data_IF_699031114933
#
_entry.id   IF_699031114933
#
_cell.length_a   1.000
_cell.length_b   1.000
_cell.length_c   1.000
_cell.angle_alpha   90.00
_cell.angle_beta   90.00
_cell.angle_gamma   90.00
#
_symmetry.space_group_name_H-M   'P 1'
#
loop_
_entity.id
_entity.type
_entity.pdbx_description
1 polymer ?
#
# COMPACT_ATOMS: atom_id res chain seq x y z
N UNK A 1 14.34 6.35 11.90
CA UNK A 1 13.52 7.35 11.74
C UNK A 1 13.92 8.81 11.93
N UNK A 2 15.33 9.34 13.13
CA UNK A 2 15.45 10.14 13.26
C UNK A 2 16.41 10.47 12.05
N UNK A 3 17.04 9.87 11.52
CA UNK A 3 17.62 9.98 10.23
C UNK A 3 16.78 11.03 8.94
N UNK A 4 15.54 10.41 8.84
CA UNK A 4 14.88 10.86 7.85
C UNK A 4 13.94 12.22 8.45
N UNK A 5 13.58 12.24 9.66
CA UNK A 5 13.16 13.69 10.53
C UNK A 5 14.07 14.84 9.99
N UNK A 6 15.19 14.43 9.61
CA UNK A 6 16.56 15.73 9.45
C UNK A 6 16.31 15.91 8.16
N UNK A 7 15.70 14.91 7.34
CA UNK A 7 15.56 15.37 5.70
C UNK A 7 13.72 16.07 5.44
N UNK A 8 13.01 15.96 6.11
CA UNK A 8 11.51 16.41 6.03
C UNK A 8 11.19 16.60 7.58
N UNK A 9 11.65 18.10 7.62
CA UNK A 9 10.93 18.73 8.71
C UNK A 9 9.79 19.15 8.71
N UNK A 10 9.03 19.52 9.86
CA UNK A 10 7.29 19.72 9.61
C UNK A 10 7.06 21.19 8.75
N UNK A 11 8.18 21.93 8.41
CA UNK A 11 8.29 23.20 8.17
C UNK A 11 8.20 23.08 6.46
N UNK A 12 8.95 21.91 5.82
CA UNK A 12 8.83 21.30 4.63
C UNK A 12 7.89 20.81 3.81
N UNK A 13 6.57 20.57 4.65
CA UNK A 13 5.25 19.98 4.19
C UNK A 13 4.50 21.61 4.41
N UNK A 14 4.79 22.75 4.91
CA UNK A 14 4.19 24.10 4.83
C UNK A 14 4.17 24.37 3.16
N UNK A 15 3.26 24.61 2.43
CA UNK A 15 3.55 25.25 0.80
C UNK A 15 2.97 26.84 0.81
N UNK A 16 3.92 27.52 0.59
CA UNK A 16 3.62 28.89 -0.23
C UNK A 16 2.60 28.73 -1.31
N UNK A 17 1.15 28.82 -1.56
CA UNK A 17 1.05 28.98 -3.07
C UNK A 17 0.47 30.81 -3.19
N UNK A 18 0.60 30.95 -4.55
CA UNK A 18 -0.04 32.51 -4.85
C UNK A 18 -1.33 32.65 -4.46
N UNK A 19 -1.50 33.35 -4.11
CA UNK A 19 -3.50 34.00 -3.72
C UNK A 19 -4.05 34.51 -5.00
N UNK A 20 -4.84 33.04 -5.66
CA UNK A 20 -5.53 33.47 -7.56
C UNK A 20 -6.30 34.81 -6.99
N UNK A 21 -6.94 34.95 -6.15
CA UNK A 21 -8.23 36.34 -6.10
C UNK A 21 -6.98 37.64 -5.38
N UNK A 22 -5.29 37.77 -5.01
CA UNK A 22 -5.12 38.46 -4.86
C UNK A 22 -3.31 38.23 -5.53
N UNK A 23 -2.76 38.15 -6.40
CA UNK A 23 -1.99 37.65 -7.03
C UNK A 23 -0.33 38.65 -6.22
N UNK A 24 -0.77 39.60 -6.29
CA UNK A 24 0.09 40.52 -5.42
C UNK A 24 0.19 40.56 -4.30
N UNK A 25 -0.90 40.04 -3.63
CA UNK A 25 -0.88 40.13 -2.01
C UNK A 25 0.26 38.66 -1.46
N UNK A 26 0.44 38.48 -0.07
CA UNK A 26 0.82 37.72 0.81
C UNK A 26 0.67 36.28 0.45
N UNK A 27 1.54 35.19 -0.13
CA UNK A 27 1.02 33.51 -0.46
C UNK A 27 0.21 33.07 0.45
N UNK A 28 -0.91 32.27 0.13
CA UNK A 28 -1.34 31.52 1.30
C UNK A 28 -0.42 30.86 1.82
N UNK A 29 -0.36 30.44 2.89
CA UNK A 29 -0.04 28.61 3.37
C UNK A 29 -0.96 28.36 3.67
N UNK A 30 -0.46 27.00 2.80
CA UNK A 30 -1.22 26.01 3.28
C UNK A 30 -0.48 25.11 4.06
N UNK A 31 -1.14 24.77 5.47
CA UNK A 31 -0.56 23.39 6.38
C UNK A 31 -0.35 22.31 5.93
N UNK A 32 0.81 21.67 6.08
CA UNK A 32 0.78 19.76 6.54
C UNK A 32 -0.94 18.99 6.01
N UNK A 33 -1.07 18.13 5.29
CA UNK A 33 -2.36 17.53 5.31
C UNK A 33 -2.34 16.23 5.11
N UNK A 34 -3.17 15.29 5.58
CA UNK A 34 -2.82 13.95 5.41
C UNK A 34 -2.70 13.35 4.21
N UNK A 35 -2.00 12.42 3.78
CA UNK A 35 -1.56 11.71 2.34
C UNK A 35 -1.74 10.39 2.48
N UNK A 36 -2.25 10.11 1.36
CA UNK A 36 -2.18 8.52 0.84
C UNK A 36 -0.65 8.02 1.25
N UNK A 37 -0.51 7.08 1.77
CA UNK A 37 1.54 6.63 1.82
C UNK A 37 2.17 5.77 0.84
N UNK A 38 2.16 6.06 -0.34
CA UNK A 38 3.31 5.89 -1.31
C UNK A 38 4.44 6.24 -1.36
N UNK A 39 5.30 6.74 -0.71
CA UNK A 39 6.48 7.03 -0.43
C UNK A 39 6.74 7.37 1.32
N UNK A 40 8.09 7.30 1.35
CA UNK A 40 8.86 7.84 2.71
C UNK A 40 8.35 9.15 3.26
N UNK A 41 8.48 10.05 2.14
CA UNK A 41 8.09 11.70 2.67
C UNK A 41 6.32 11.64 2.89
N UNK A 42 5.69 10.78 2.29
CA UNK A 42 4.26 10.93 2.85
C UNK A 42 3.77 10.47 3.95
N UNK A 43 4.44 9.36 4.58
CA UNK A 43 5.13 9.01 5.78
C UNK A 43 5.17 9.91 6.99
N UNK A 44 5.88 10.48 6.69
CA UNK A 44 6.84 11.43 7.78
C UNK A 44 5.80 12.59 7.83
N UNK A 45 5.21 12.88 6.39
CA UNK A 45 4.11 14.15 6.49
C UNK A 45 3.38 13.42 8.24
N UNK A 46 2.34 12.45 7.39
CA UNK A 46 0.90 12.00 8.26
C UNK A 46 1.92 11.95 10.14
N UNK A 47 3.00 10.80 9.87
CA UNK A 47 3.24 10.95 11.27
C UNK A 47 3.90 12.25 11.87
N UNK A 48 4.08 13.19 11.65
CA UNK A 48 4.48 14.61 12.18
C UNK A 48 3.35 15.17 12.69
N UNK A 49 1.71 15.40 11.92
CA UNK A 49 0.99 15.90 11.85
C UNK A 49 0.13 14.98 13.53
N UNK A 50 0.04 13.50 13.10
CA UNK A 50 0.09 13.10 14.51
C UNK A 50 0.33 13.13 15.61
N UNK A 51 1.51 13.16 15.84
CA UNK A 51 3.05 13.38 17.04
C UNK A 51 2.33 15.01 17.53
N UNK A 52 2.14 16.15 16.60
CA UNK A 52 1.28 17.37 16.60
C UNK A 52 0.44 17.17 17.80
N UNK A 53 -0.94 16.86 17.15
CA UNK A 53 -2.09 16.67 17.63
C UNK A 53 -1.63 15.79 18.54
N UNK A 54 -1.30 14.59 19.28
CA UNK A 54 -0.76 13.99 20.11
C UNK A 54 -0.52 14.51 21.26
N UNK A 55 0.51 15.77 21.19
CA UNK A 55 1.27 16.27 22.04
C UNK A 55 0.05 16.97 22.67
N UNK A 56 -1.78 17.61 22.58
CA UNK A 56 -2.76 18.58 22.61
C UNK A 56 -3.96 17.28 23.21
N UNK A 57 -4.03 16.48 22.03
CA UNK A 57 -5.24 15.47 22.69
C UNK A 57 -5.15 14.00 22.97
N UNK A 58 -5.71 13.21 23.07
CA UNK A 58 -5.52 11.55 23.16
C UNK A 58 -5.94 10.89 22.06
N UNK A 59 -5.28 10.30 20.74
CA UNK A 59 -5.74 9.79 20.00
C UNK A 59 -6.36 8.53 20.36
N UNK A 60 -6.84 8.29 21.16
CA UNK A 60 -7.80 7.03 21.70
C UNK A 60 -6.78 5.94 21.55
N UNK A 61 -6.92 4.33 21.39
CA UNK A 61 -6.72 3.06 21.77
C UNK A 61 -4.90 2.80 20.69
N UNK A 62 -4.21 2.74 20.28
CA UNK A 62 -2.87 2.94 19.35
C UNK A 62 -3.73 1.16 18.49
N UNK A 63 -3.30 1.12 17.61
CA UNK A 63 -3.30 -0.02 16.75
C UNK A 63 -2.46 -0.26 15.73
N UNK A 64 -1.14 -0.87 16.32
CA UNK A 64 -0.23 -1.72 15.90
C UNK A 64 -0.25 -2.18 14.11
N UNK A 65 0.29 -1.32 13.17
CA UNK A 65 0.74 -2.20 11.90
C UNK A 65 1.87 -2.01 11.16
N UNK A 66 2.10 -2.90 10.20
CA UNK A 66 3.03 -2.95 9.21
C UNK A 66 2.98 -2.74 8.13
N UNK A 67 3.24 -1.03 7.82
CA UNK A 67 3.33 0.00 6.70
C UNK A 67 4.64 -0.84 5.77
N UNK A 68 4.80 -1.26 4.04
CA UNK A 68 5.13 -1.03 3.57
C UNK A 68 5.38 -0.31 2.62
N UNK A 69 6.91 0.64 3.17
CA UNK A 69 7.83 1.31 2.27
C UNK A 69 8.92 0.84 0.93
N UNK A 70 8.47 1.09 -0.53
CA UNK A 70 9.17 -0.03 -1.53
C UNK A 70 10.48 0.58 -1.50
N UNK A 71 11.23 -0.60 -2.00
CA UNK A 71 12.64 -0.28 -2.51
C UNK A 71 13.09 -0.99 -3.62
N UNK A 72 13.84 -0.75 -4.32
CA UNK A 72 14.32 -0.93 -5.96
C UNK A 72 15.18 -2.48 -5.90
N UNK A 73 15.98 -2.46 -4.78
CA UNK A 73 16.66 -3.13 -4.30
C UNK A 73 15.93 -4.90 -4.15
N UNK A 74 16.70 -5.73 -4.26
CA UNK A 74 16.08 -7.04 -4.53
C UNK A 74 15.58 -7.41 -2.92
N UNK A 75 14.64 -8.03 -2.32
CA UNK A 75 14.63 -8.45 -1.09
C UNK A 75 15.72 -9.44 -0.80
N UNK A 76 16.02 -9.02 0.53
CA UNK A 76 17.30 -10.08 1.14
C UNK A 76 17.09 -11.28 1.47
N UNK A 77 15.40 -12.27 1.48
CA UNK A 77 15.00 -13.52 1.24
C UNK A 77 13.73 -13.79 0.48
N UNK A 78 13.95 -14.64 -0.46
CA UNK A 78 12.54 -14.57 -1.16
C UNK A 78 11.33 -14.57 -0.80
N UNK A 79 10.78 -14.66 0.30
CA UNK A 79 10.13 -14.76 0.84
C UNK A 79 9.31 -13.94 1.43
N UNK A 80 10.21 -12.81 1.33
CA UNK A 80 9.72 -11.14 1.92
C UNK A 80 8.68 -10.77 1.21
N UNK A 81 7.98 -9.40 1.88
CA UNK A 81 7.02 -8.72 0.91
C UNK A 81 7.79 -8.34 -0.18
N UNK A 82 6.73 -7.99 -1.47
CA UNK A 82 7.53 -7.87 -2.43
C UNK A 82 6.34 -7.57 -3.21
N UNK A 83 6.70 -6.65 -4.74
CA UNK A 83 5.71 -6.95 -6.00
C UNK A 83 6.43 -7.37 -7.19
N UNK A 84 5.90 -7.95 -8.05
CA UNK A 84 6.21 -8.64 -8.95
C UNK A 84 7.30 -9.76 -8.62
N UNK A 85 8.55 -9.94 -9.80
CA UNK A 85 9.25 -11.11 -9.49
C UNK A 85 8.93 -12.75 -9.77
N UNK A 86 9.60 -13.40 -9.39
CA UNK A 86 9.59 -14.75 -8.72
C UNK A 86 8.79 -15.00 -7.70
N UNK A 87 7.64 -15.37 -7.53
CA UNK A 87 6.95 -15.85 -6.31
C UNK A 87 7.83 -16.70 -5.61
N UNK A 88 7.29 -16.91 -3.68
CA UNK A 88 7.82 -17.65 -3.07
C UNK A 88 6.52 -18.75 -3.19
N UNK A 89 7.17 -19.70 -3.80
CA UNK A 89 6.09 -20.62 -4.26
C UNK A 89 6.79 -22.37 -4.76
N UNK A 90 6.05 -23.43 -4.27
CA UNK A 90 6.76 -24.61 -4.99
C UNK A 90 5.92 -24.66 -6.00
N UNK A 91 7.49 -25.48 -6.58
CA UNK A 91 7.18 -25.53 -8.23
C UNK A 91 6.54 -26.59 -8.61
N UNK A 92 6.12 -27.66 -7.66
CA UNK A 92 5.03 -28.36 -7.82
C UNK A 92 3.72 -28.20 -8.29
N UNK A 93 3.26 -27.17 -8.18
CA UNK A 93 1.96 -26.48 -7.49
C UNK A 93 1.29 -26.01 -9.10
N UNK A 94 0.43 -26.48 -10.07
CA UNK A 94 -0.03 -25.81 -11.41
C UNK A 94 0.06 -24.76 -10.88
N UNK A 95 0.12 -23.84 -12.06
CA UNK A 95 0.44 -22.39 -12.16
C UNK A 95 -1.05 -21.72 -11.94
N UNK A 96 -1.49 -20.73 -11.64
CA UNK A 96 -3.06 -20.54 -11.51
C UNK A 96 -3.63 -19.92 -13.06
N UNK A 97 -4.46 -20.34 -13.80
CA UNK A 97 -5.10 -19.84 -15.42
C UNK A 97 -6.74 -19.38 -14.98
N UNK A 98 -7.07 -18.74 -16.06
CA UNK A 98 -8.26 -18.41 -15.91
C UNK A 98 -8.76 -19.88 -16.48
N UNK A 99 -10.55 -19.67 -16.77
CA UNK A 99 -11.29 -20.91 -17.36
C UNK A 99 -11.18 -21.09 -18.74
N UNK A 100 -10.27 -20.10 -19.63
CA UNK A 100 -9.86 -19.94 -20.59
C UNK A 100 -8.48 -20.93 -20.83
N UNK A 101 -7.49 -21.30 -19.35
CA UNK A 101 -6.35 -21.51 -19.98
C UNK A 101 -4.64 -20.42 -20.00
N UNK A 102 -5.59 -18.91 -19.57
CA UNK A 102 -4.97 -18.03 -19.73
C UNK A 102 -4.01 -17.82 -18.45
N UNK A 103 -2.13 -18.27 -18.01
CA UNK A 103 -1.75 -17.86 -16.77
C UNK A 103 -2.12 -16.11 -16.22
N UNK A 104 -2.43 -16.47 -14.77
CA UNK A 104 -2.39 -15.45 -14.23
C UNK A 104 -1.37 -14.71 -13.57
N UNK A 105 -1.07 -13.60 -13.78
CA UNK A 105 0.21 -12.12 -13.67
C UNK A 105 -0.19 -12.54 -12.08
N UNK A 106 1.56 -12.66 -11.18
CA UNK A 106 1.92 -12.61 -10.23
C UNK A 106 2.26 -11.30 -9.63
N UNK A 107 0.93 -10.65 -8.76
CA UNK A 107 1.20 -9.21 -8.52
C UNK A 107 2.13 -8.76 -7.48
N UNK A 108 1.85 -9.50 -6.18
CA UNK A 108 2.44 -9.29 -5.20
C UNK A 108 2.67 -10.33 -4.11
N UNK A 109 3.24 -10.57 -3.27
CA UNK A 109 3.28 -11.43 -1.42
C UNK A 109 2.96 -10.77 -0.86
N UNK A 110 3.01 -11.17 0.64
CA UNK A 110 2.63 -10.30 1.60
C UNK A 110 3.26 -11.52 2.69
N UNK A 111 4.53 -11.50 3.66
CA UNK A 111 5.34 -12.09 4.25
C UNK A 111 4.57 -11.74 5.63
N UNK A 112 3.99 -12.31 6.30
CA UNK A 112 3.38 -12.47 7.37
C UNK A 112 4.59 -12.93 8.56
N UNK A 113 5.34 -13.44 8.29
CA UNK A 113 6.54 -13.79 9.24
C UNK A 113 6.67 -12.72 10.56
N UNK A 114 6.98 -11.99 10.09
CA UNK A 114 7.50 -10.43 11.26
C UNK A 114 5.97 -9.53 11.50
N UNK A 115 5.11 -10.35 11.20
CA UNK A 115 3.76 -9.52 11.82
C UNK A 115 2.98 -10.39 12.33
N UNK A 116 3.89 -11.39 12.69
CA UNK A 116 2.49 -12.35 14.00
C UNK A 116 2.09 -11.72 15.08
N UNK A 117 2.47 -11.15 15.65
CA UNK A 117 1.87 -10.25 16.65
C UNK A 117 0.82 -9.10 16.38
N UNK A 118 0.72 -8.99 15.73
CA UNK A 118 -0.34 -7.62 14.75
C UNK A 118 -1.17 -8.53 13.75
N UNK A 119 -1.08 -9.77 13.31
CA UNK A 119 -2.15 -10.67 12.86
C UNK A 119 -3.37 -10.91 13.96
N UNK A 120 -4.58 -10.72 13.43
CA UNK A 120 -5.81 -10.48 14.35
C UNK A 120 -6.19 -12.31 14.50
N UNK A 121 -5.61 -13.63 13.41
CA UNK A 121 -5.96 -14.45 13.67
C UNK A 121 -4.69 -15.54 13.40
N UNK A 122 -4.93 -16.72 13.27
CA UNK A 122 -4.15 -17.93 12.49
C UNK A 122 -4.26 -17.49 11.20
N UNK A 123 -3.25 -17.43 10.34
CA UNK A 123 -3.46 -17.50 9.10
C UNK A 123 -3.21 -19.08 8.59
N UNK A 124 -3.67 -18.85 7.59
CA UNK A 124 -3.66 -20.51 6.67
C UNK A 124 -2.04 -20.69 6.72
N UNK A 125 -0.96 -19.47 6.08
CA UNK A 125 0.36 -19.39 5.89
C UNK A 125 1.20 -18.79 6.41
N UNK A 126 2.35 -17.99 5.88
CA UNK A 126 2.83 -17.40 6.48
C UNK A 126 3.31 -16.17 5.37
N UNK A 127 2.93 -16.92 4.04
CA UNK A 127 3.50 -15.68 2.83
C UNK A 127 2.09 -15.93 1.97
N UNK A 128 1.43 -14.92 1.83
CA UNK A 128 0.34 -14.95 1.19
C UNK A 128 0.91 -14.11 -0.56
N UNK A 129 -0.04 -14.95 -1.07
CA UNK A 129 0.97 -14.89 -2.72
C UNK A 129 -0.47 -14.19 -3.70
N UNK A 130 -0.68 -13.14 -4.12
CA UNK A 130 -1.87 -12.80 -4.72
C UNK A 130 -1.44 -12.47 -6.69
N UNK A 131 -2.58 -13.29 -7.09
CA UNK A 131 -2.18 -13.02 -8.35
C UNK A 131 -3.48 -12.51 -9.43
N UNK A 132 -3.43 -11.65 -10.73
CA UNK A 132 -4.60 -11.22 -11.14
C UNK A 132 -4.62 -12.00 -12.25
N UNK A 133 -5.94 -11.98 -13.17
CA UNK A 133 -6.01 -12.32 -14.15
C UNK A 133 -5.77 -11.64 -15.25
N UNK A 134 -5.69 -10.18 -15.36
CA UNK A 134 -5.67 -9.00 -16.30
C UNK A 134 -5.59 -8.10 -15.52
N UNK A 135 -4.76 -6.65 -16.04
CA UNK A 135 -4.21 -5.83 -15.41
C UNK A 135 -5.75 -4.56 -14.66
N UNK A 136 -6.91 -5.35 -15.29
CA UNK A 136 -8.24 -4.61 -15.15
C UNK A 136 -9.06 -5.90 -13.79
N UNK A 137 -8.39 -6.53 -13.63
CA UNK A 137 -8.71 -7.79 -12.71
C UNK A 137 -8.53 -7.13 -11.36
N UNK A 138 -8.25 -6.17 -10.74
CA UNK A 138 -7.97 -5.13 -9.29
C UNK A 138 -9.51 -5.07 -9.48
N UNK A 139 -10.58 -4.95 -10.29
CA UNK A 139 -12.02 -4.88 -9.58
C UNK A 139 -12.27 -6.08 -8.70
N UNK A 140 -12.08 -6.90 -9.04
CA UNK A 140 -12.57 -8.07 -7.82
C UNK A 140 -13.98 -8.37 -8.13
N UNK A 141 -14.37 -8.19 -10.15
CA UNK A 141 -15.79 -7.78 -10.09
C UNK A 141 -16.46 -9.49 -10.19
N UNK A 142 -15.70 -10.52 -10.98
CA UNK A 142 -15.72 -11.71 -10.48
C UNK A 142 -14.94 -12.46 -9.61
N UNK A 143 -15.35 -13.17 -9.43
CA UNK A 143 -15.03 -14.09 -7.85
C UNK A 143 -13.30 -14.81 -8.31
N UNK A 144 -13.22 -15.08 -10.08
CA UNK A 144 -11.93 -15.69 -10.14
C UNK A 144 -10.96 -14.62 -10.77
N UNK A 145 -11.47 -13.26 -10.50
CA UNK A 145 -10.61 -12.31 -10.86
C UNK A 145 -8.87 -12.07 -10.72
N UNK A 146 -9.23 -12.40 -9.31
CA UNK A 146 -7.79 -12.44 -7.93
C UNK A 146 -7.79 -13.62 -7.91
N UNK A 147 -6.72 -14.19 -7.41
CA UNK A 147 -6.18 -15.52 -7.00
C UNK A 147 -5.99 -15.22 -6.00
N UNK A 148 -5.62 -15.79 -5.08
CA UNK A 148 -4.91 -15.58 -3.39
C UNK A 148 -4.07 -17.38 -3.29
N UNK A 149 -2.99 -17.47 -2.96
CA UNK A 149 -3.00 -18.46 -2.64
C UNK A 149 -1.58 -18.40 -1.27
N UNK A 150 -1.94 -19.51 -0.39
CA UNK A 150 -0.67 -19.33 0.91
C UNK A 150 0.53 -20.45 0.51
N UNK A 151 1.44 -20.11 0.84
CA UNK A 151 3.16 -20.74 1.06
C UNK A 151 3.79 -20.43 2.56
N UNK A 152 4.67 -21.33 2.47
CA UNK A 152 5.47 -21.15 3.86
C UNK A 152 6.84 -20.66 3.64
N UNK A 153 6.91 -20.13 4.65
CA UNK A 153 8.49 -20.04 4.84
C UNK A 153 9.95 -21.10 4.14
N UNK A 154 9.33 -22.33 4.58
CA UNK A 154 10.21 -23.49 3.90
C UNK A 154 9.51 -23.73 3.19
N UNK A 155 10.05 -23.97 1.60
CA UNK A 155 9.79 -24.64 0.03
C UNK A 155 10.39 -26.05 0.36
N UNK A 156 9.84 -27.47 0.20
CA UNK A 156 10.36 -28.17 -0.32
C UNK A 156 11.39 -28.56 -1.55
N UNK A 157 10.74 -27.71 -2.71
CA UNK A 157 11.42 -27.09 -4.12
C UNK A 157 11.15 -26.00 -4.48
N UNK A 158 11.73 -24.97 -4.18
CA UNK A 158 11.36 -23.86 -4.73
C UNK A 158 11.11 -23.63 -6.51
N UNK A 159 10.27 -23.38 -6.71
CA UNK A 159 10.41 -22.80 -8.19
C UNK A 159 11.19 -21.37 -8.82
N UNK A 160 11.75 -21.75 -9.91
CA UNK A 160 12.38 -20.83 -10.55
C UNK A 160 11.92 -19.68 -11.75
N UNK A 161 12.88 -19.10 -12.12
CA UNK A 161 12.27 -18.47 -13.81
C UNK A 161 11.75 -19.16 -14.65
N UNK A 162 12.47 -20.21 -14.77
CA UNK A 162 12.14 -20.72 -16.08
C UNK A 162 10.65 -21.17 -16.25
N UNK A 163 10.49 -21.48 -14.56
CA UNK A 163 8.99 -22.01 -14.66
C UNK A 163 8.05 -21.67 -14.61
N UNK A 164 8.16 -20.15 -14.56
CA UNK A 164 7.42 -19.00 -14.34
C UNK A 164 6.83 -18.44 -15.43
N UNK A 165 5.51 -18.57 -15.96
CA UNK A 165 4.98 -18.21 -17.05
C UNK A 165 5.17 -16.78 -17.40
N UNK A 166 5.30 -16.16 -18.22
CA UNK A 166 5.78 -14.50 -18.95
C UNK A 166 4.06 -13.55 -18.21
N UNK A 167 4.54 -12.60 -17.79
CA UNK A 167 2.95 -11.68 -17.12
C UNK A 167 2.53 -11.42 -18.20
N UNK A 168 0.98 -11.10 -18.25
CA UNK A 168 0.07 -11.28 -19.03
C UNK A 168 0.15 -9.27 -19.07
N UNK A 169 0.61 -8.60 -18.08
CA UNK A 169 1.08 -7.30 -18.45
C UNK A 169 2.47 -6.63 -17.17
N UNK A 170 2.99 -5.46 -17.29
CA UNK A 170 3.59 -5.21 -16.66
C UNK A 170 3.69 -5.04 -14.94
N UNK A 171 4.75 -5.78 -14.12
CA UNK A 171 4.28 -5.55 -12.14
C UNK A 171 5.49 -4.84 -11.90
N UNK A 172 5.36 -3.81 -11.09
CA UNK A 172 6.97 -2.96 -10.37
C UNK A 172 7.55 -4.56 -9.60
N UNK A 173 9.02 -4.61 -9.72
CA UNK A 173 9.89 -5.71 -8.90
C UNK A 173 10.57 -4.64 -7.60
N UNK A 174 9.82 -5.17 -7.05
CA UNK A 174 10.11 -3.58 -5.40
C UNK A 174 9.93 -4.74 -4.45
N UNK A 175 10.78 -4.85 -3.97
CA UNK A 175 11.15 -4.87 -2.10
C UNK A 175 10.07 -4.12 -1.28
N UNK A 176 9.20 -4.87 -0.18
CA UNK A 176 8.73 -3.74 0.94
C UNK A 176 9.75 -3.90 1.98
N UNK A 177 9.74 -2.99 2.88
CA UNK A 177 10.44 -2.48 4.02
C UNK A 177 9.93 -2.38 4.87
N UNK A 178 9.64 -3.05 5.76
CA UNK A 178 8.67 -2.72 7.20
C UNK A 178 9.33 -1.48 7.89
N UNK A 179 7.91 -0.69 8.14
CA UNK A 179 7.88 0.26 9.12
C UNK A 179 6.50 -0.04 9.94
N UNK A 180 6.94 -0.63 11.02
CA UNK A 180 5.78 -0.52 12.44
C UNK A 180 5.21 0.51 12.66
N UNK A 181 3.96 0.90 13.21
CA UNK A 181 3.78 2.17 13.25
C UNK A 181 2.13 2.35 14.10
N UNK A 182 2.52 2.74 15.03
CA UNK A 182 0.70 2.72 15.07
C UNK A 182 -0.62 3.42 14.44
N UNK A 183 -1.97 2.91 13.80
CA UNK A 183 -2.87 3.85 13.96
C UNK A 183 -3.88 3.60 15.28
N UNK A 184 -4.80 5.33 15.15
CA UNK A 184 -6.02 5.56 15.80
C UNK A 184 -6.98 5.43 15.06
N UNK A 185 -8.17 4.66 14.87
CA UNK A 185 -9.35 4.44 14.48
C UNK A 185 -10.35 5.55 15.32
N UNK A 186 -10.25 5.59 16.44
CA UNK A 186 -10.89 6.56 17.67
C UNK A 186 -10.19 7.96 17.45
N UNK A 187 -9.81 8.38 16.68
CA UNK A 187 -9.45 9.85 16.58
C UNK A 187 -10.00 10.05 15.27
N UNK A 188 -10.85 9.45 14.17
CA UNK A 188 -11.34 10.00 13.39
C UNK A 188 -12.42 11.32 13.24
N UNK A 189 -13.16 11.46 14.96
CA UNK A 189 -14.22 12.38 15.05
C UNK A 189 -12.73 13.95 15.18
N UNK A 190 -11.88 13.81 15.83
CA UNK A 190 -11.09 14.39 16.45
C UNK A 190 -10.40 15.09 15.38
N UNK A 191 -9.36 13.96 13.83
CA UNK A 191 -8.92 14.77 12.95
C UNK A 191 -9.98 15.25 11.96
N UNK A 192 -11.38 15.31 11.89
CA UNK A 192 -12.37 15.89 11.20
C UNK A 192 -12.88 16.70 11.51
N UNK A 193 -12.99 17.47 12.82
CA UNK A 193 -12.80 18.32 13.37
C UNK A 193 -11.81 19.73 13.23
N UNK A 194 -10.76 19.30 13.17
CA UNK A 194 -9.36 19.90 12.67
C UNK A 194 -9.64 20.69 11.82
N UNK A 195 -8.91 21.59 11.27
CA UNK A 195 -8.31 22.56 10.24
C UNK A 195 -7.59 21.86 9.38
N UNK A 196 -7.40 20.59 9.30
CA UNK A 196 -6.01 20.00 9.20
C UNK A 196 -6.95 19.03 7.56
N UNK A 197 -6.52 19.61 6.16
CA UNK A 197 -6.97 19.32 5.13
C UNK A 197 -6.70 17.53 4.81
N UNK A 198 -7.51 16.82 4.17
CA UNK A 198 -7.36 15.62 4.03
C UNK A 198 -7.24 14.85 5.05
N UNK A 199 -7.89 15.08 6.15
CA UNK A 199 -7.98 14.82 7.53
C UNK A 199 -8.24 13.27 8.19
N UNK A 200 -9.43 12.77 7.08
CA UNK A 200 -9.72 11.54 6.90
C UNK A 200 -8.50 10.57 7.01
N UNK A 201 -7.44 10.62 6.44
CA UNK A 201 -5.86 9.94 6.19
C UNK A 201 -5.30 9.85 7.32
N UNK A 202 -5.98 10.58 8.53
CA UNK A 202 -5.04 10.74 9.59
C UNK A 202 -4.97 9.63 10.85
N UNK A 203 -6.56 9.28 11.14
CA UNK A 203 -6.21 8.46 12.18
C UNK A 203 -5.98 7.16 11.36
N UNK A 204 -6.26 6.42 10.39
CA UNK A 204 -5.67 5.40 9.54
C UNK A 204 -5.41 5.53 7.96
N UNK A 205 -4.67 5.25 7.82
CA UNK A 205 -3.97 5.56 6.27
C UNK A 205 -4.60 4.84 5.22
N UNK A 206 -4.48 5.09 4.18
CA UNK A 206 -4.46 4.58 2.64
C UNK A 206 -2.81 4.51 2.50
N UNK A 207 -2.61 2.79 2.28
CA UNK A 207 -0.99 2.21 1.96
C UNK A 207 -1.06 0.97 2.17
N UNK A 208 0.29 0.36 1.86
CA UNK A 208 0.26 -0.78 1.48
C UNK A 208 0.68 -1.32 3.05
N UNK A 209 -0.03 -2.37 3.70
CA UNK A 209 0.28 -2.80 4.73
C UNK A 209 -0.26 -4.31 5.15
N UNK A 210 0.34 -4.88 6.66
CA UNK A 210 -0.14 -5.52 7.44
C UNK A 210 -0.96 -5.22 8.51
N UNK A 211 -2.34 -5.19 8.68
CA UNK A 211 -3.18 -4.79 10.19
C UNK A 211 -4.26 -5.06 9.98
N UNK A 212 -4.92 -4.94 11.37
CA UNK A 212 -6.31 -5.34 10.90
C UNK A 212 -7.42 -4.17 10.99
N UNK A 213 -6.61 -2.86 10.53
CA UNK A 213 -7.28 -1.17 10.05
C UNK A 213 -6.62 -1.07 9.04
N UNK A 214 -7.96 0.02 7.89
CA UNK A 214 -7.29 0.15 6.94
C UNK A 214 -8.28 1.50 6.40
N UNK A 215 -8.01 2.51 6.06
CA UNK A 215 -8.83 4.20 5.02
C UNK A 215 -9.28 2.64 3.88
N UNK A 216 -10.99 3.17 3.96
CA UNK A 216 -11.74 2.58 2.82
C UNK A 216 -12.40 3.77 2.21
N UNK A 217 -11.90 3.60 0.89
CA UNK A 217 -12.21 4.61 0.37
C UNK A 217 -13.96 5.06 0.41
N UNK A 218 -14.83 3.85 -0.28
CA UNK A 218 -16.15 3.41 -0.28
C UNK A 218 -16.68 2.98 0.53
N UNK A 219 -16.17 2.46 1.88
CA UNK A 219 -17.00 2.26 3.10
C UNK A 219 -16.55 1.12 3.31
N UNK A 220 -16.80 0.66 4.97
CA UNK A 220 -16.00 -0.45 5.46
C UNK A 220 -16.80 -1.89 5.36
N UNK A 221 -16.87 -2.56 4.31
CA UNK A 221 -17.21 -3.80 4.07
C UNK A 221 -17.91 -4.88 5.14
N UNK A 222 -16.97 -4.62 6.34
CA UNK A 222 -17.48 -5.64 7.50
C UNK A 222 -18.98 -4.93 7.82
N UNK A 223 -18.97 -3.68 7.72
CA UNK A 223 -20.78 -3.52 7.96
C UNK A 223 -21.83 -3.94 8.09
N UNK A 224 -21.48 -4.61 6.55
CA UNK A 224 -22.10 -5.35 5.78
C UNK A 224 -22.19 -7.21 6.35
N UNK A 225 -21.24 -7.32 6.07
CA UNK A 225 -20.56 -8.55 6.66
C UNK A 225 -19.21 -8.56 7.98
N UNK A 226 -19.98 -9.15 9.11
CA UNK A 226 -19.35 -9.10 10.95
C UNK A 226 -18.38 -10.12 10.60
N UNK A 227 -18.06 -11.55 9.51
CA UNK A 227 -17.42 -12.31 10.32
C UNK A 227 -16.35 -12.09 9.28
N UNK A 228 -15.72 -10.60 8.40
CA UNK A 228 -14.28 -10.36 7.83
C UNK A 228 -13.45 -9.92 8.87
N UNK A 229 -12.28 -10.25 8.72
CA UNK A 229 -10.96 -9.85 9.54
C UNK A 229 -10.13 -9.33 8.67
N UNK A 230 -9.64 -8.02 8.69
CA UNK A 230 -8.65 -7.27 7.47
C UNK A 230 -7.23 -8.47 7.79
N UNK A 231 -6.47 -8.68 6.87
CA UNK A 231 -5.24 -9.13 7.26
C UNK A 231 -4.00 -8.33 6.35
N UNK A 232 -4.38 -7.79 5.12
CA UNK A 232 -3.77 -6.97 4.82
C UNK A 232 -3.94 -5.90 3.69
N UNK A 233 -3.22 -5.29 3.42
CA UNK A 233 -3.45 -3.85 2.18
C UNK A 233 -2.47 -3.85 1.11
N UNK A 234 -3.55 -3.59 -0.16
CA UNK A 234 -2.16 -3.70 -1.10
C UNK A 234 -2.63 -2.27 -2.04
N UNK A 235 -1.74 -0.93 -1.52
CA UNK A 235 -2.81 0.41 -2.13
C UNK A 235 -1.60 0.76 -3.26
N UNK A 236 -2.32 1.07 -4.37
CA UNK A 236 -1.76 1.77 -5.67
C UNK A 236 -0.58 2.55 -5.02
N UNK A 237 0.08 2.89 -5.89
CA UNK A 237 1.31 3.79 -6.02
C UNK A 237 1.98 4.72 -7.04
N UNK A 238 2.04 5.65 -7.42
CA UNK A 238 2.40 6.62 -8.03
C UNK A 238 3.88 7.82 -8.22
N UNK A 239 4.67 7.40 -9.08
CA UNK A 239 6.01 8.23 -8.72
C UNK A 239 5.94 9.90 -8.69
N UNK A 240 4.66 10.39 -9.79
CA UNK A 240 4.76 11.84 -9.96
C UNK A 240 3.25 11.85 -9.93
N UNK A 241 2.67 12.37 -8.90
CA UNK A 241 1.15 12.93 -8.80
C UNK A 241 1.63 14.42 -9.48
N UNK A 242 1.46 14.74 -10.30
CA UNK A 242 1.43 15.75 -10.96
C UNK A 242 0.66 17.23 -10.36
N UNK A 243 -0.50 17.06 -9.70
CA UNK A 243 -1.04 17.55 -8.87
C UNK A 243 -0.13 17.97 -7.69
N UNK A 244 0.85 17.58 -7.09
CA UNK A 244 1.01 17.44 -5.79
C UNK A 244 2.51 17.54 -4.93
N UNK A 245 3.50 17.03 -6.07
CA UNK A 245 4.69 17.00 -5.67
C UNK A 245 5.73 17.35 -6.77
N UNK A 246 6.43 18.48 -6.61
CA UNK A 246 7.51 19.14 -7.61
C UNK A 246 9.03 19.04 -7.06
N UNK A 247 8.94 18.61 -5.63
CA UNK A 247 10.20 17.64 -5.29
C UNK A 247 9.89 16.13 -4.29
N UNK A 248 9.55 15.85 -5.06
CA UNK A 248 9.88 14.28 -4.65
C UNK A 248 11.13 13.62 -5.10
N UNK A 249 12.06 13.75 -3.91
CA UNK A 249 13.35 13.40 -3.26
C UNK A 249 12.62 11.84 -2.43
N UNK A 250 13.33 10.97 -3.33
CA UNK A 250 12.93 9.66 -2.35
C UNK A 250 11.63 8.81 -2.87
N UNK A 251 11.55 8.78 -4.02
CA UNK A 251 10.37 7.97 -4.48
C UNK A 251 10.39 6.65 -3.60
N UNK A 252 11.77 5.97 -3.57
CA UNK A 252 11.51 4.93 -3.23
C UNK A 252 13.28 5.12 -1.77
N UNK A 253 13.22 4.22 -0.88
CA UNK A 253 13.87 4.09 0.14
C UNK A 253 15.36 4.22 -0.72
N UNK A 254 15.52 3.76 -1.15
CA UNK A 254 17.17 3.19 -1.89
C UNK A 254 17.13 4.28 -3.43
N UNK A 255 16.71 4.90 -3.60
CA UNK A 255 16.00 5.73 -4.80
C UNK A 255 15.88 7.20 -4.75
N UNK A 256 17.23 8.08 -4.30
CA UNK A 256 16.81 9.59 -4.12
C UNK A 256 16.23 10.30 -5.66
N UNK A 257 17.10 10.27 -6.77
CA UNK A 257 17.00 10.67 -8.01
C UNK A 257 15.60 10.45 -8.56
N UNK A 258 14.52 11.61 -8.79
CA UNK A 258 13.58 11.08 -9.42
C UNK A 258 13.74 10.39 -11.10
N UNK A 259 12.85 9.20 -11.25
CA UNK A 259 13.08 8.08 -12.60
C UNK A 259 12.03 9.18 -13.42
N UNK A 260 13.05 9.04 -14.69
CA UNK A 260 12.23 9.62 -15.50
C UNK A 260 11.06 8.37 -16.26
N UNK A 261 9.89 8.45 -15.98
CA UNK A 261 8.70 7.86 -16.71
C UNK A 261 8.74 8.07 -18.12
N UNK A 262 8.82 6.85 -18.73
CA UNK A 262 8.50 6.56 -20.37
C UNK A 262 7.03 7.26 -20.61
N UNK A 263 6.52 7.40 -21.66
CA UNK A 263 5.12 7.98 -22.58
C UNK A 263 3.60 6.49 -22.04
N UNK A 264 4.57 6.10 -21.99
CA UNK A 264 3.42 4.77 -21.67
C UNK A 264 2.96 4.48 -20.51
N UNK A 265 4.30 4.76 -19.05
CA UNK A 265 3.94 4.55 -17.92
C UNK A 265 3.27 6.15 -17.28
N UNK A 266 3.73 7.24 -18.03
CA UNK A 266 2.69 8.41 -17.68
C UNK A 266 1.07 8.50 -18.21
N UNK A 267 1.11 7.28 -18.80
CA UNK A 267 -0.64 7.01 -19.31
C UNK A 267 -0.99 6.08 -18.24
N UNK A 268 -0.75 5.99 -17.21
CA UNK A 268 -1.17 4.88 -16.43
C UNK A 268 -1.56 3.32 -16.36
N UNK A 269 -1.31 2.57 -15.69
CA UNK A 269 -1.52 1.42 -15.06
C UNK A 269 -0.94 0.22 -14.32
N UNK A 270 -0.28 0.21 -14.93
CA UNK A 270 1.35 -0.59 -14.28
C UNK A 270 2.66 -0.14 -15.19
N UNK A 271 3.42 -0.24 -14.28
CA UNK A 271 4.55 0.39 -14.83
C UNK A 271 5.60 -0.21 -14.27
N UNK A 272 7.38 -0.20 -14.65
CA UNK A 272 8.06 -0.57 -13.96
C UNK A 272 8.31 0.01 -12.05
N UNK A 273 7.84 1.00 -12.04
CA UNK A 273 8.01 1.94 -10.91
C UNK A 273 6.48 2.43 -10.54
N UNK A 274 5.42 2.07 -11.04
CA UNK A 274 4.25 2.85 -11.23
C UNK A 274 2.98 1.21 -11.25
N UNK A 275 2.21 1.55 -10.08
CA UNK A 275 1.13 0.42 -10.02
C UNK A 275 -0.33 1.10 -9.59
N UNK A 276 -1.06 1.41 -10.62
CA UNK A 276 -2.48 1.52 -10.41
C UNK A 276 -4.22 0.97 -10.42
N UNK A 277 -4.61 0.51 -9.39
CA UNK A 277 -5.36 0.31 -9.31
C UNK A 277 -6.64 1.32 -9.13
N UNK A 278 -7.17 1.16 -10.49
CA UNK A 278 -8.16 1.92 -10.86
C UNK A 278 -7.20 3.38 -10.61
N UNK A 279 -7.70 4.41 -10.45
CA UNK A 279 -7.11 5.93 -10.57
C UNK A 279 -6.07 5.87 -9.51
N UNK A 280 -6.86 5.24 -8.06
CA UNK A 280 -5.56 5.49 -6.74
C UNK A 280 -6.75 4.81 -5.70
N UNK A 281 -7.02 3.30 -6.21
CA UNK A 281 -7.26 2.20 -5.26
C UNK A 281 -6.83 1.99 -4.66
N UNK A 282 -6.77 0.75 -3.69
CA UNK A 282 -6.78 -0.27 -2.89
C UNK A 282 -7.45 -1.59 -2.80
N UNK A 283 -6.57 -2.51 -2.67
CA UNK A 283 -6.96 -4.08 -2.35
C UNK A 283 -7.13 -4.27 -0.97
N UNK A 284 -8.36 -4.72 -0.80
CA UNK A 284 -8.41 -5.53 0.70
C UNK A 284 -8.28 -6.73 1.05
N UNK A 285 -8.10 -7.06 1.71
CA UNK A 285 -7.64 -8.67 1.86
C UNK A 285 -8.38 -9.21 3.17
N UNK A 286 -9.52 -10.04 3.50
CA UNK A 286 -10.17 -10.27 4.19
C UNK A 286 -10.08 -11.57 4.38
N UNK A 287 -9.97 -12.17 5.91
CA UNK A 287 -10.07 -13.35 6.20
C UNK A 287 -11.28 -13.52 6.82
N UNK A 288 -12.31 -14.78 6.41
CA UNK A 288 -13.72 -14.69 6.90
C UNK A 288 -13.31 -15.79 8.05
N UNK A 289 -14.79 -16.13 8.57
CA UNK A 289 -14.95 -17.08 9.51
C UNK A 289 -14.12 -18.71 9.48
N UNK A 290 -14.41 -19.14 7.85
CA UNK A 290 -13.55 -20.41 7.32
C UNK A 290 -12.32 -20.45 6.72
N UNK A 291 -11.43 -19.56 7.24
CA UNK A 291 -9.64 -18.94 7.00
C UNK A 291 -10.17 -18.88 5.31
N UNK A 292 -10.91 -18.74 4.62
CA UNK A 292 -10.77 -17.82 3.06
C UNK A 292 -10.69 -16.59 3.02
N UNK A 293 -9.91 -15.88 1.63
CA UNK A 293 -9.21 -15.16 1.70
C UNK A 293 -10.37 -14.32 0.72
N UNK A 294 -11.08 -13.24 1.30
CA UNK A 294 -12.12 -12.31 0.61
C UNK A 294 -11.21 -10.73 0.41
N UNK A 295 -11.34 -10.34 -1.34
CA UNK A 295 -10.89 -10.06 -1.71
C UNK A 295 -11.89 -8.69 -1.93
N UNK A 296 -12.04 -7.33 -2.01
CA UNK A 296 -12.39 -6.30 -2.10
C UNK A 296 -11.57 -4.90 -2.61
N UNK A 297 -11.80 -4.30 -3.32
CA UNK A 297 -11.41 -3.09 -3.92
C UNK A 297 -12.15 -2.12 -3.74
N UNK A 298 -11.39 -0.83 -3.80
CA UNK A 298 -11.85 -0.05 -3.52
C UNK A 298 -11.18 1.76 -4.41
N UNK A 299 -11.81 2.31 -5.16
CA UNK A 299 -11.20 3.80 -6.28
C UNK A 299 -12.11 4.68 -5.60
N UNK A 300 -11.02 5.57 -6.36
CA UNK A 300 -11.99 7.16 -6.19
C UNK A 300 -13.05 7.55 -7.00
#
# INVERSE_FOLDING_TARGET
>A
METWLQHYPYESFIREVPDRDNPQGTPRRIPPYGQIIEHPRHLFCVEQIRRRVASMHNLGKPVPVDLFLWATARPQRPYLTKLGGLPHRESDRPWPQSRSGVPYTFLAQFCFADSKDISPRQLPGEVMLVFLKSKESYFAAEADDVVVEWSGLKLRKAMTLAEMPAPGFVVPELSGVIHRMNEYPESRQLFYESDISQSYLLPVTQSTKIGPVAFYIQGDPREEQTDLTLIATLSAFHLRSPRFDTDNDWQFLDMRTPVELSRDERRGDFGRYHMSLGDMGCLYFFLNSTGQVIVTMDCY
#
